data_IF_894870616736
#
_entry.id   IF_894870616736
#
_cell.length_a   1.000
_cell.length_b   1.000
_cell.length_c   1.000
_cell.angle_alpha   90.00
_cell.angle_beta   90.00
_cell.angle_gamma   90.00
#
_symmetry.space_group_name_H-M   'P 1'
#
loop_
_entity.id
_entity.type
_entity.pdbx_description
1 polymer ?
#
# COMPACT_ATOMS: atom_id res chain seq x y z
N UNK A 1 0.97 6.87 -9.47
CA UNK A 1 1.89 6.82 -8.03
C UNK A 1 2.52 7.88 -8.35
N UNK A 2 4.18 7.91 -9.20
CA UNK A 2 4.94 8.87 -8.70
C UNK A 2 5.41 9.91 -9.96
N UNK A 3 4.19 10.55 -10.29
CA UNK A 3 3.72 11.47 -11.49
C UNK A 3 4.80 12.45 -10.80
N UNK A 4 5.10 13.49 -9.58
CA UNK A 4 5.35 14.26 -9.44
C UNK A 4 6.68 14.01 -8.44
N UNK A 5 7.13 12.40 -8.27
CA UNK A 5 7.93 12.17 -7.70
C UNK A 5 9.24 11.73 -8.64
N UNK A 6 10.61 11.77 -8.41
CA UNK A 6 11.84 11.74 -8.98
C UNK A 6 11.80 9.93 -9.26
N UNK A 7 12.15 9.78 -10.70
CA UNK A 7 11.93 8.16 -11.37
C UNK A 7 12.80 7.79 -10.36
N UNK A 8 14.15 8.23 -9.49
CA UNK A 8 14.94 7.60 -8.63
C UNK A 8 14.21 6.57 -7.66
N UNK A 9 13.07 6.91 -7.34
CA UNK A 9 12.61 6.65 -6.61
C UNK A 9 11.86 4.91 -6.97
N UNK A 10 12.00 4.36 -8.22
CA UNK A 10 11.86 3.08 -8.65
C UNK A 10 13.52 2.73 -9.01
N UNK A 11 14.75 3.25 -8.92
CA UNK A 11 16.01 2.76 -9.29
C UNK A 11 16.75 1.26 -8.69
N UNK A 12 15.54 0.87 -7.16
CA UNK A 12 16.12 -0.26 -6.59
C UNK A 12 15.19 -1.77 -6.88
N UNK A 13 14.45 -1.48 -8.62
CA UNK A 13 13.90 -2.75 -9.01
C UNK A 13 14.08 -2.97 -10.45
N UNK A 14 13.85 -3.86 -11.12
CA UNK A 14 14.29 -3.97 -12.40
C UNK A 14 13.23 -4.64 -13.50
N UNK A 15 12.00 -5.54 -12.50
CA UNK A 15 11.45 -5.90 -13.35
C UNK A 15 9.67 -6.24 -12.81
N UNK A 16 8.88 -6.13 -13.84
CA UNK A 16 7.38 -6.55 -13.25
C UNK A 16 7.01 -7.89 -13.63
N UNK A 17 6.09 -8.96 -13.06
CA UNK A 17 5.86 -10.21 -13.60
C UNK A 17 4.58 -10.27 -13.74
N UNK A 18 3.83 -10.58 -14.79
CA UNK A 18 2.45 -10.50 -14.91
C UNK A 18 2.00 -12.13 -14.86
N UNK A 19 1.20 -12.51 -13.72
CA UNK A 19 0.42 -13.46 -14.43
C UNK A 19 -0.29 -13.71 -14.89
N UNK A 20 -1.21 -14.74 -15.66
CA UNK A 20 -2.52 -14.55 -16.17
C UNK A 20 -3.97 -14.58 -15.01
N UNK A 21 -3.27 -15.28 -14.00
CA UNK A 21 -4.70 -15.07 -12.67
C UNK A 21 -3.77 -15.24 -11.72
N UNK A 22 -4.77 -15.10 -10.15
CA UNK A 22 -4.20 -14.81 -8.85
C UNK A 22 -3.36 -16.50 -9.00
N UNK A 23 -1.99 -16.12 -8.69
CA UNK A 23 -1.31 -16.90 -8.23
C UNK A 23 -0.60 -17.17 -6.51
N UNK A 24 -0.11 -18.65 -6.70
CA UNK A 24 0.00 -18.84 -4.90
C UNK A 24 1.31 -18.97 -5.11
N UNK A 25 1.82 -18.08 -3.68
CA UNK A 25 3.45 -18.11 -3.30
C UNK A 25 3.85 -18.95 -1.98
N UNK A 26 4.23 -19.92 -2.49
CA UNK A 26 5.42 -21.18 -1.76
C UNK A 26 5.75 -20.04 -0.32
N UNK A 27 5.78 -19.68 0.33
CA UNK A 27 6.76 -19.50 1.24
C UNK A 27 7.34 -20.51 2.21
N UNK A 28 8.49 -20.79 2.04
CA UNK A 28 9.60 -21.37 2.93
C UNK A 28 10.33 -20.65 3.59
N UNK A 29 9.63 -20.53 5.37
CA UNK A 29 10.45 -19.93 6.46
C UNK A 29 11.10 -21.02 6.72
N UNK A 30 12.43 -21.68 6.78
CA UNK A 30 13.27 -22.15 7.84
C UNK A 30 13.31 -22.14 9.06
N UNK A 31 12.90 -22.51 10.33
CA UNK A 31 12.90 -22.89 11.53
C UNK A 31 14.36 -22.40 11.86
N UNK A 32 14.73 -22.43 13.54
CA UNK A 32 15.79 -22.87 13.76
C UNK A 32 16.36 -23.94 13.10
N UNK A 33 15.81 -25.21 13.06
CA UNK A 33 15.87 -26.44 12.68
C UNK A 33 16.22 -26.78 11.33
N UNK A 34 15.94 -25.74 10.19
CA UNK A 34 15.89 -25.71 8.84
C UNK A 34 14.99 -26.73 8.06
N UNK A 35 13.69 -26.90 9.13
CA UNK A 35 12.28 -26.94 8.31
C UNK A 35 11.64 -25.98 8.09
N UNK A 36 11.23 -26.18 6.46
CA UNK A 36 10.46 -25.12 5.57
C UNK A 36 8.94 -25.77 5.79
N UNK A 37 8.30 -24.63 6.17
CA UNK A 37 7.15 -24.86 6.28
C UNK A 37 6.28 -24.01 5.25
N UNK A 38 5.64 -24.76 4.61
CA UNK A 38 4.99 -23.27 3.04
C UNK A 38 3.71 -23.56 3.40
N UNK A 39 3.64 -22.25 3.60
CA UNK A 39 2.30 -21.21 3.83
C UNK A 39 1.98 -21.00 2.28
N UNK A 40 1.01 -21.60 2.33
CA UNK A 40 0.13 -21.04 1.01
C UNK A 40 -0.47 -19.83 0.85
N UNK A 41 -0.22 -19.36 0.45
CA UNK A 41 -1.38 -17.97 0.59
C UNK A 41 -2.05 -17.67 -1.00
N UNK A 42 -2.81 -17.26 -1.09
CA UNK A 42 -3.67 -16.77 -2.60
C UNK A 42 -3.42 -15.29 -2.62
N UNK A 43 -2.81 -14.57 -3.73
CA UNK A 43 -2.33 -13.37 -3.57
C UNK A 43 -2.59 -12.61 -4.45
N UNK A 44 -2.92 -11.57 -4.45
CA UNK A 44 -3.17 -11.05 -5.79
C UNK A 44 -2.44 -9.98 -6.35
N UNK A 45 -1.59 -10.04 -5.50
CA UNK A 45 -0.28 -9.27 -5.78
C UNK A 45 0.51 -9.70 -5.05
N UNK A 46 2.27 -9.11 -5.33
CA UNK A 46 3.68 -9.61 -4.57
C UNK A 46 4.57 -8.16 -4.38
N UNK A 47 4.67 -7.57 -4.11
CA UNK A 47 6.24 -6.52 -3.75
C UNK A 47 7.21 -7.43 -2.81
N UNK A 48 8.48 -8.09 -3.48
CA UNK A 48 9.79 -8.22 -2.80
C UNK A 48 10.60 -6.86 -2.08
N UNK A 49 11.19 -7.40 -1.27
CA UNK A 49 12.33 -6.17 -0.79
C UNK A 49 13.72 -5.61 -2.05
N UNK A 50 13.40 -6.85 -2.49
CA UNK A 50 14.96 -7.46 -3.58
C UNK A 50 14.35 -7.70 -4.84
N UNK A 51 13.14 -7.69 -5.32
CA UNK A 51 12.96 -9.03 -5.94
C UNK A 51 11.97 -8.15 -7.08
N UNK A 52 11.00 -8.95 -8.02
CA UNK A 52 10.08 -7.89 -9.52
C UNK A 52 8.42 -7.89 -8.17
N UNK A 53 8.36 -6.67 -9.07
CA UNK A 53 6.52 -7.00 -8.27
C UNK A 53 5.76 -7.92 -9.07
N UNK A 54 5.09 -8.30 -8.43
CA UNK A 54 4.27 -9.55 -9.29
C UNK A 54 2.52 -9.39 -9.23
N UNK A 55 1.54 -9.28 -10.12
CA UNK A 55 0.43 -8.49 -10.28
C UNK A 55 0.03 -10.14 -11.21
N UNK A 56 -1.69 -10.20 -10.92
CA UNK A 56 -2.35 -10.71 -11.60
C UNK A 56 -3.29 -10.20 -12.63
N UNK A 57 -3.35 -10.27 -13.60
CA UNK A 57 -3.92 -9.79 -14.95
C UNK A 57 -5.21 -9.52 -14.85
N UNK A 58 -6.06 -10.93 -14.28
CA UNK A 58 -7.51 -10.50 -14.27
C UNK A 58 -7.42 -9.54 -13.05
N UNK A 59 -6.95 -9.49 -12.19
CA UNK A 59 -7.31 -8.37 -11.26
C UNK A 59 -6.86 -6.85 -11.45
N UNK A 60 -5.49 -6.61 -12.04
CA UNK A 60 -5.22 -5.78 -12.97
C UNK A 60 -6.30 -5.35 -14.08
N UNK A 61 -6.77 -6.09 -14.62
CA UNK A 61 -8.25 -6.15 -15.97
C UNK A 61 -9.35 -5.58 -14.96
N UNK A 62 -9.48 -6.34 -13.79
CA UNK A 62 -10.75 -6.09 -13.45
C UNK A 62 -10.66 -4.51 -12.90
N UNK A 63 -9.77 -4.11 -12.26
CA UNK A 63 -9.59 -2.57 -11.30
C UNK A 63 -9.27 -1.56 -13.00
N UNK A 64 -8.76 -2.34 -14.13
CA UNK A 64 -8.94 -1.49 -15.43
C UNK A 64 -10.35 -1.16 -16.36
N UNK A 65 -11.45 -2.18 -16.14
CA UNK A 65 -12.31 -2.45 -16.82
C UNK A 65 -13.55 -1.63 -15.84
N UNK A 66 -13.47 -0.82 -15.27
CA UNK A 66 -14.11 0.00 -13.59
C UNK A 66 -13.12 0.58 -12.59
N UNK A 67 -13.95 1.84 -12.19
CA UNK A 67 -13.48 2.25 -11.26
C UNK A 67 -13.69 1.39 -9.81
N UNK A 68 -13.10 0.72 -9.01
CA UNK A 68 -13.26 0.04 -8.23
C UNK A 68 -13.20 1.06 -7.43
N UNK A 69 -14.11 1.10 -6.08
CA UNK A 69 -14.00 2.44 -5.29
C UNK A 69 -12.87 1.47 -3.91
N UNK A 70 -11.73 2.15 -3.90
CA UNK A 70 -10.76 2.34 -2.67
C UNK A 70 -9.94 0.88 -2.89
N UNK A 71 -9.83 0.40 -4.25
CA UNK A 71 -9.11 -0.83 -4.60
C UNK A 71 -8.51 -0.68 -5.82
N UNK A 72 -6.97 -0.47 -5.66
CA UNK A 72 -6.33 -0.95 -6.63
C UNK A 72 -4.62 -1.38 -6.87
N UNK A 73 -4.82 -2.74 -7.30
CA UNK A 73 -3.63 -3.71 -6.97
C UNK A 73 -2.35 -3.28 -7.46
N UNK A 74 -2.22 -2.57 -8.39
CA UNK A 74 -0.79 -1.75 -8.93
C UNK A 74 -0.73 -0.31 -7.79
N UNK A 75 -1.21 0.44 -7.36
CA UNK A 75 -0.67 0.90 -6.62
C UNK A 75 -0.65 0.46 -5.40
N UNK A 76 -1.24 -0.78 -4.68
CA UNK A 76 -1.16 -1.02 -3.50
C UNK A 76 0.29 -1.62 -3.40
N UNK A 77 0.88 -2.60 -4.92
CA UNK A 77 2.15 -3.42 -4.68
C UNK A 77 3.24 -1.82 -5.01
N UNK A 78 3.23 -1.14 -5.42
CA UNK A 78 4.01 0.45 -5.63
C UNK A 78 3.98 0.90 -4.58
N UNK A 79 3.00 0.73 -3.59
CA UNK A 79 3.25 1.23 -2.35
C UNK A 79 4.48 1.16 -1.57
N UNK A 80 4.10 -0.50 -1.53
CA UNK A 80 4.72 -0.82 -0.72
C UNK A 80 6.16 -1.26 -1.03
N UNK A 81 6.55 -1.10 -2.45
CA UNK A 81 7.76 -0.50 -2.72
C UNK A 81 8.64 0.53 -2.15
N UNK A 82 7.31 1.62 -2.37
CA UNK A 82 8.23 3.18 -1.45
C UNK A 82 8.23 3.20 -0.25
N UNK A 83 7.21 1.64 0.06
CA UNK A 83 7.75 2.14 1.81
C UNK A 83 9.19 1.18 2.18
N UNK A 84 9.40 0.36 1.10
CA UNK A 84 10.80 -0.31 1.38
C UNK A 84 11.68 0.20 1.16
N UNK A 85 12.04 1.23 0.78
CA UNK A 85 13.44 2.01 0.11
C UNK A 85 13.96 2.45 1.18
N UNK A 86 13.86 2.16 2.61
CA UNK A 86 14.36 2.55 3.77
C UNK A 86 14.57 1.54 4.56
N UNK A 87 14.23 -0.01 4.24
CA UNK A 87 14.52 -0.95 4.48
C UNK A 87 13.18 -2.10 4.85
N UNK A 88 13.16 -2.44 5.87
CA UNK A 88 11.65 -3.07 5.87
C UNK A 88 9.81 -2.68 5.48
N UNK A 89 9.08 -2.84 4.82
CA UNK A 89 8.15 -2.22 5.09
C UNK A 89 7.23 -1.88 6.82
N UNK A 90 7.20 -0.59 6.64
CA UNK A 90 6.56 -0.30 8.43
C UNK A 90 5.88 0.82 8.29
N UNK A 91 4.90 1.00 6.67
CA UNK A 91 3.85 2.17 6.82
C UNK A 91 5.02 3.68 6.84
N UNK A 92 6.00 4.02 6.86
CA UNK A 92 6.68 5.36 6.36
C UNK A 92 8.03 4.80 5.46
N UNK A 93 7.93 5.40 4.12
CA UNK A 93 8.41 5.60 2.97
C UNK A 93 9.45 6.87 3.20
N UNK A 94 10.47 6.68 2.63
CA UNK A 94 11.64 8.05 2.95
C UNK A 94 11.07 9.14 2.09
N UNK A 95 10.71 9.90 3.60
CA UNK A 95 10.02 11.30 3.19
C UNK A 95 10.75 12.42 2.22
N UNK A 96 10.50 13.54 2.14
CA UNK A 96 10.97 14.79 1.50
C UNK A 96 11.35 15.07 2.91
N UNK A 97 12.12 15.64 2.56
CA UNK A 97 13.23 16.84 3.82
C UNK A 97 12.17 18.13 4.01
N UNK A 98 11.44 18.63 4.09
CA UNK A 98 10.59 19.66 3.95
C UNK A 98 9.25 18.80 4.73
N UNK A 99 9.11 17.12 5.20
CA UNK A 99 8.31 16.66 5.89
C UNK A 99 8.77 16.67 7.55
N UNK A 100 8.05 16.36 8.06
CA UNK A 100 8.13 16.21 9.65
C UNK A 100 7.75 15.13 9.99
N UNK A 101 8.75 13.45 10.03
CA UNK A 101 8.45 12.35 10.34
C UNK A 101 7.78 12.18 11.68
N UNK A 102 7.63 13.15 12.53
CA UNK A 102 6.68 13.13 13.95
C UNK A 102 5.24 13.40 13.48
N UNK A 103 4.75 14.22 12.18
CA UNK A 103 3.63 14.55 11.85
C UNK A 103 2.79 13.05 11.24
N UNK A 104 4.23 12.61 10.27
CA UNK A 104 3.69 11.40 9.51
C UNK A 104 3.12 10.59 10.49
N UNK A 105 4.40 10.01 11.52
CA UNK A 105 3.83 8.76 12.11
C UNK A 105 2.81 8.84 13.05
N UNK A 106 2.51 10.33 14.02
CA UNK A 106 1.41 10.36 14.64
C UNK A 106 -0.22 10.67 14.07
N UNK A 107 -0.20 11.16 12.77
CA UNK A 107 -1.10 10.84 11.57
C UNK A 107 -1.46 9.48 11.33
N UNK A 108 -0.61 8.85 11.01
CA UNK A 108 -0.60 7.62 10.39
C UNK A 108 -0.93 6.44 11.60
N UNK A 109 -0.49 6.55 12.69
CA UNK A 109 -0.41 5.76 13.87
C UNK A 109 -2.21 5.78 14.17
N UNK A 110 -2.49 7.49 14.80
CA UNK A 110 -3.59 7.52 15.06
C UNK A 110 -4.83 6.97 14.40
N UNK A 111 -4.59 7.01 12.78
CA UNK A 111 -5.81 6.24 12.25
C UNK A 111 -5.91 5.32 11.92
N UNK A 112 -4.65 5.11 12.29
CA UNK A 112 -4.18 2.76 12.18
C UNK A 112 -5.42 2.29 13.36
N UNK A 113 -4.78 2.93 14.70
CA UNK A 113 -5.49 2.63 15.72
C UNK A 113 -7.32 2.99 15.90
N UNK A 114 -7.14 4.22 15.19
CA UNK A 114 -9.17 4.25 14.57
C UNK A 114 -10.22 3.28 14.06
N UNK A 115 -8.70 3.25 13.26
CA UNK A 115 -9.86 1.85 11.95
C UNK A 115 -9.85 0.42 12.78
N UNK A 116 -8.82 0.13 13.15
CA UNK A 116 -8.60 -1.16 14.02
C UNK A 116 -9.90 -0.86 15.27
N UNK A 117 -10.42 0.31 15.75
CA UNK A 117 -10.94 0.32 16.88
C UNK A 117 -12.57 0.09 16.09
N UNK A 118 -12.78 0.84 15.24
CA UNK A 118 -13.92 0.85 14.29
C UNK A 118 -14.19 -0.53 13.57
N UNK A 119 -13.17 -1.41 13.28
CA UNK A 119 -13.45 -2.66 13.44
C UNK A 119 -13.64 -3.69 14.25
N UNK A 120 -13.64 -3.69 15.41
CA UNK A 120 -13.51 -4.27 16.37
C UNK A 120 -15.42 -3.69 16.54
N UNK A 121 -16.14 -3.22 16.09
CA UNK A 121 -17.38 -2.67 16.48
C UNK A 121 -17.90 -2.93 14.77
N UNK A 122 -16.68 -3.56 14.18
CA UNK A 122 -18.22 -4.06 13.02
C UNK A 122 -18.74 -2.98 11.71
N UNK A 123 -17.72 -1.70 11.90
CA UNK A 123 -18.47 -0.85 11.49
C UNK A 123 -16.99 0.24 10.20
N UNK A 124 -16.11 -0.57 9.79
CA UNK A 124 -15.02 0.42 9.45
C UNK A 124 -15.32 1.28 8.18
N UNK A 125 -14.47 2.44 8.42
CA UNK A 125 -15.05 3.77 7.48
C UNK A 125 -14.13 3.42 6.06
N UNK A 126 -13.15 2.61 6.07
CA UNK A 126 -12.05 1.93 4.91
C UNK A 126 -12.05 0.47 4.84
N UNK A 127 -11.25 -0.15 4.22
CA UNK A 127 -10.99 -1.90 3.72
C UNK A 127 -10.75 -2.03 4.96
N UNK A 128 -11.13 -3.18 5.76
CA UNK A 128 -10.72 -3.86 6.90
C UNK A 128 -9.06 -4.79 6.79
N UNK A 129 -8.86 -4.77 5.72
CA UNK A 129 -7.36 -4.94 4.87
C UNK A 129 -6.57 -4.45 5.53
N UNK A 130 -6.55 -2.86 5.67
CA UNK A 130 -5.68 -1.74 6.41
C UNK A 130 -5.35 -1.81 7.82
N UNK A 131 -6.73 -2.30 8.72
CA UNK A 131 -5.93 -2.59 10.34
C UNK A 131 -4.79 -3.80 10.52
N UNK A 132 -4.67 -4.80 9.22
CA UNK A 132 -3.53 -5.73 9.63
C UNK A 132 -2.22 -5.74 10.15
N UNK A 133 -1.63 -4.32 9.46
CA UNK A 133 -0.44 -3.82 9.66
C UNK A 133 -0.18 -2.76 9.35
N UNK A 134 0.85 -1.86 9.55
CA UNK A 134 0.95 -0.36 9.13
C UNK A 134 1.38 -0.47 7.84
N UNK A 135 2.11 -1.07 7.32
CA UNK A 135 2.36 -1.42 6.02
C UNK A 135 1.23 -1.16 5.06
N UNK A 136 0.18 -2.12 5.27
CA UNK A 136 -0.99 -2.26 4.53
C UNK A 136 -1.59 -1.04 4.58
N UNK A 137 -1.52 -0.84 5.95
CA UNK A 137 -2.34 0.69 5.74
C UNK A 137 -1.96 1.89 5.25
N UNK A 138 -0.81 2.13 5.03
CA UNK A 138 0.04 3.01 3.68
C UNK A 138 -0.48 2.42 2.60
N UNK A 139 -0.36 1.24 2.26
CA UNK A 139 -0.65 1.07 0.98
C UNK A 139 -2.09 0.62 0.24
N UNK A 140 -2.79 0.41 1.19
CA UNK A 140 -4.30 0.70 1.23
C UNK A 140 -4.87 2.53 1.05
N UNK A 141 -4.34 3.10 1.81
CA UNK A 141 -4.54 4.49 1.79
C UNK A 141 -4.36 5.08 0.61
N UNK A 142 -3.08 4.80 0.49
CA UNK A 142 -2.66 4.96 -0.95
C UNK A 142 -3.09 5.17 -2.38
N UNK A 143 -3.79 3.86 -1.92
CA UNK A 143 -4.92 3.06 -2.91
C UNK A 143 -6.46 4.20 -3.23
N UNK A 144 -6.84 4.01 -1.95
CA UNK A 144 -8.31 5.55 -1.42
C UNK A 144 -7.62 6.74 -2.10
N UNK A 145 -6.49 7.17 -1.83
CA UNK A 145 -5.58 8.08 -1.95
C UNK A 145 -5.97 8.46 -3.72
N UNK A 146 -5.34 7.52 -4.69
CA UNK A 146 -5.89 7.99 -6.07
C UNK A 146 -6.88 7.44 -6.67
N UNK A 147 -7.95 6.35 -5.95
CA UNK A 147 -8.96 6.21 -6.63
C UNK A 147 -10.55 6.46 -5.77
N UNK A 148 -10.60 6.67 -4.44
CA UNK A 148 -11.21 7.83 -3.96
C UNK A 148 -11.21 8.77 -3.15
N UNK A 149 -10.47 9.54 -3.11
CA UNK A 149 -9.60 10.54 -2.26
C UNK A 149 -10.82 11.69 -1.18
N UNK A 150 -12.09 11.47 -1.48
CA UNK A 150 -13.20 12.41 -0.83
C UNK A 150 -13.04 11.15 0.26
N UNK A 151 -13.33 9.95 -0.07
CA UNK A 151 -13.64 8.86 0.67
C UNK A 151 -12.42 9.08 1.98
N UNK A 152 -11.18 9.51 1.59
CA UNK A 152 -10.01 8.57 2.30
C UNK A 152 -10.18 10.32 3.12
N UNK A 153 -10.42 11.90 2.68
CA UNK A 153 -10.58 13.17 3.16
C UNK A 153 -11.38 13.28 4.25
N UNK A 154 -12.51 12.02 4.36
CA UNK A 154 -13.77 11.96 5.26
C UNK A 154 -13.28 11.16 6.59
N UNK A 155 -12.75 10.15 6.30
CA UNK A 155 -12.31 8.76 7.12
C UNK A 155 -10.77 9.26 7.84
N UNK A 156 -9.96 9.70 7.11
CA UNK A 156 -8.30 9.99 7.71
C UNK A 156 -8.11 11.38 7.24
N UNK A 157 -8.27 12.23 7.31
CA UNK A 157 -7.99 13.74 7.02
C UNK A 157 -6.22 14.04 7.02
N UNK A 158 -6.55 13.68 8.35
CA UNK A 158 -4.38 14.11 8.50
C UNK A 158 -3.52 13.43 7.59
N UNK A 159 -4.45 12.19 7.52
CA UNK A 159 -3.28 10.92 6.71
C UNK A 159 -3.52 11.48 4.82
N UNK A 160 -4.75 12.21 4.92
CA UNK A 160 -4.55 12.34 3.43
C UNK A 160 -3.63 14.15 3.01
N UNK A 161 -3.79 14.66 3.86
CA UNK A 161 -2.70 15.67 3.92
C UNK A 161 -1.07 15.07 3.96
N UNK A 162 -0.71 14.29 4.43
CA UNK A 162 0.42 13.93 4.59
C UNK A 162 0.69 13.05 2.94
N UNK A 163 -0.48 12.19 2.60
CA UNK A 163 0.13 11.78 1.51
C UNK A 163 -0.23 12.98 0.46
N UNK A 164 -0.92 13.77 0.52
CA UNK A 164 -0.83 14.98 -0.43
C UNK A 164 0.70 15.83 -0.55
N UNK A 165 1.47 15.66 0.54
CA UNK A 165 2.62 16.30 0.51
C UNK A 165 3.96 15.19 0.17
N UNK A 166 3.31 13.73 0.59
CA UNK A 166 3.98 12.87 -0.23
C UNK A 166 4.58 12.41 -1.28
N UNK A 167 3.48 12.49 -1.91
CA UNK A 167 3.05 12.15 -3.60
C UNK A 167 2.79 13.62 -4.56
N UNK A 168 2.67 14.46 -3.42
CA UNK A 168 2.93 15.72 -4.46
C UNK A 168 1.88 16.06 -4.99
N UNK A 169 0.79 15.51 -4.87
CA UNK A 169 -0.44 15.68 -5.87
C UNK A 169 -1.53 15.56 -5.11
N UNK A 170 -2.66 16.13 -5.83
CA UNK A 170 -4.17 16.04 -4.92
C UNK A 170 -5.23 15.43 -5.46
N UNK A 171 -5.36 14.34 -5.19
CA UNK A 171 -6.80 13.88 -6.34
C UNK A 171 -7.85 14.29 -5.98
N UNK A 172 -8.57 14.86 -4.98
CA UNK A 172 -9.41 15.42 -4.72
C UNK A 172 -9.45 16.56 -5.18
N UNK A 173 -8.78 17.32 -5.93
CA UNK A 173 -8.80 18.66 -7.03
C UNK A 173 -8.97 17.93 -8.36
N UNK A 174 -8.82 17.32 -8.84
CA UNK A 174 -8.79 16.28 -9.93
C UNK A 174 -10.14 16.81 -10.49
N UNK A 175 -10.50 17.77 -11.29
CA UNK A 175 -11.81 17.71 -11.89
C UNK A 175 -11.62 17.18 -13.18
#
# INVERSE_FOLDING_TARGET
>A
LILKLALAYYDGWVEVVIYPAAFQVSRGDADANGVVSPQQQALSGESWSRGPVILSWDDVATDLAGVHPGHNVVVHEFAHKLDMLNGSANGMPPLHADMQRQRWTDSFSQAFDHLQQQLAHHRPGLNAYAATAPAEFFAVVSEYFFTQPQVLCQQAPDVYEQLVLFYRQNPAQWQ
#
